data_IF_488246323876
#
_entry.id   IF_488246323876
#
_cell.length_a   1.000
_cell.length_b   1.000
_cell.length_c   1.000
_cell.angle_alpha   90.00
_cell.angle_beta   90.00
_cell.angle_gamma   90.00
#
_symmetry.space_group_name_H-M   'P 1'
#
loop_
_entity.id
_entity.type
_entity.pdbx_description
1 polymer ?
#
# COMPACT_ATOMS: atom_id res chain seq x y z
N UNK A 1 13.60 -34.00 0.82
CA UNK A 1 13.46 -32.69 -0.14
C UNK A 1 14.78 -32.09 -0.32
N UNK A 2 15.48 -31.59 -1.37
CA UNK A 2 16.54 -30.93 -1.19
C UNK A 2 16.60 -29.76 -2.49
N UNK A 3 15.36 -29.42 -2.41
CA UNK A 3 15.10 -28.10 -3.48
C UNK A 3 13.53 -26.86 -2.63
N UNK A 4 14.07 -26.38 -1.53
CA UNK A 4 13.41 -24.95 -1.26
C UNK A 4 14.13 -23.89 -1.30
N UNK A 5 14.09 -23.15 -2.27
CA UNK A 5 15.03 -21.59 -2.59
C UNK A 5 14.04 -20.76 -2.05
N UNK A 6 14.41 -19.88 -1.71
CA UNK A 6 13.70 -18.38 -1.24
C UNK A 6 12.75 -18.29 -2.07
N UNK A 7 12.83 -17.89 -3.16
CA UNK A 7 11.69 -18.27 -4.20
C UNK A 7 10.89 -18.97 -4.18
N UNK A 8 10.40 -20.22 -3.98
CA UNK A 8 9.92 -20.91 -3.39
C UNK A 8 9.00 -21.14 -1.86
N UNK A 9 9.67 -20.51 -0.93
CA UNK A 9 9.00 -20.12 -0.03
C UNK A 9 8.41 -18.79 -0.30
N UNK A 10 8.97 -18.02 -0.93
CA UNK A 10 7.87 -16.70 -1.06
C UNK A 10 7.18 -16.83 -2.00
N UNK A 11 7.14 -17.53 -3.18
CA UNK A 11 5.96 -17.86 -4.23
C UNK A 11 4.82 -18.41 -2.88
N UNK A 12 4.86 -19.70 -1.85
CA UNK A 12 3.81 -19.80 -1.23
C UNK A 12 3.67 -19.18 -0.13
N UNK A 13 4.12 -18.30 0.58
CA UNK A 13 3.50 -17.36 1.55
C UNK A 13 2.88 -16.17 0.92
N UNK A 14 2.99 -15.55 -0.43
CA UNK A 14 2.16 -14.89 -1.38
C UNK A 14 1.07 -15.24 -1.78
N UNK A 15 1.24 -16.58 -2.64
CA UNK A 15 -0.41 -17.30 -2.85
C UNK A 15 -1.32 -17.38 -1.69
N UNK A 16 -0.51 -18.15 -0.73
CA UNK A 16 -1.42 -18.46 0.88
C UNK A 16 -2.17 -17.01 1.07
N UNK A 17 -1.22 -15.34 0.95
CA UNK A 17 -1.84 -14.20 0.94
C UNK A 17 -2.78 -13.84 0.46
N UNK A 18 -3.20 -14.26 -0.94
CA UNK A 18 -4.05 -13.95 -1.47
C UNK A 18 -5.45 -14.87 -1.99
N UNK A 19 -5.01 -15.85 -0.96
CA UNK A 19 -6.75 -16.49 -0.40
C UNK A 19 -6.47 -16.30 1.20
N UNK A 20 -6.35 -15.49 1.59
CA UNK A 20 -6.50 -14.74 2.92
C UNK A 20 -6.33 -16.23 3.88
N UNK A 21 -5.18 -16.38 3.79
CA UNK A 21 -4.91 -17.73 4.49
C UNK A 21 -3.80 -17.51 5.24
N UNK A 22 -3.79 -16.40 6.28
CA UNK A 22 -2.91 -15.65 7.05
C UNK A 22 -2.06 -16.54 7.96
N UNK A 23 -2.96 -17.05 8.35
CA UNK A 23 -2.27 -18.05 9.62
C UNK A 23 -1.06 -19.39 8.97
N UNK A 24 -1.72 -19.72 7.87
CA UNK A 24 -0.95 -20.86 7.24
C UNK A 24 0.52 -20.01 6.66
N UNK A 25 0.23 -19.00 5.93
CA UNK A 25 1.59 -18.04 5.73
C UNK A 25 2.44 -17.79 6.54
N UNK A 26 2.00 -17.22 7.66
CA UNK A 26 2.72 -17.64 9.03
C UNK A 26 3.56 -18.83 9.36
N UNK A 27 2.58 -19.65 9.19
CA UNK A 27 3.20 -21.49 9.87
C UNK A 27 4.25 -21.22 8.67
N UNK A 28 4.00 -21.04 7.44
CA UNK A 28 5.46 -21.51 6.38
C UNK A 28 6.24 -20.53 6.53
N UNK A 29 6.21 -19.04 6.38
CA UNK A 29 7.20 -18.50 7.28
C UNK A 29 8.13 -18.38 8.59
N UNK A 30 7.60 -19.01 9.14
CA UNK A 30 8.06 -19.10 10.97
C UNK A 30 8.78 -20.59 10.76
N UNK A 31 8.58 -21.74 9.72
CA UNK A 31 8.77 -22.70 9.14
C UNK A 31 10.12 -22.06 8.12
N UNK A 32 10.09 -21.40 7.66
CA UNK A 32 11.49 -20.64 6.80
C UNK A 32 12.59 -20.69 7.79
N UNK A 33 11.98 -19.25 9.27
CA UNK A 33 13.28 -18.87 10.11
C UNK A 33 13.84 -20.09 10.33
N UNK A 34 12.57 -21.18 10.42
CA UNK A 34 13.67 -22.29 11.62
C UNK A 34 14.59 -23.21 11.09
N UNK A 35 14.53 -23.12 9.40
CA UNK A 35 15.34 -24.10 8.60
C UNK A 35 16.76 -23.49 8.88
N UNK A 36 17.28 -22.26 9.36
CA UNK A 36 18.98 -21.76 9.62
C UNK A 36 19.80 -21.69 8.91
N UNK A 37 20.19 -20.77 8.12
CA UNK A 37 21.15 -20.68 7.32
C UNK A 37 21.76 -21.45 6.26
N UNK A 38 21.88 -20.81 4.97
CA UNK A 38 22.67 -21.04 3.41
C UNK A 38 21.20 -19.87 2.52
N UNK A 39 20.72 -20.68 1.31
CA UNK A 39 19.74 -19.63 0.57
C UNK A 39 18.58 -19.65 0.64
N UNK A 40 18.22 -19.77 2.02
CA UNK A 40 16.55 -19.65 2.77
C UNK A 40 16.74 -18.36 3.65
N UNK A 41 17.27 -17.49 3.69
CA UNK A 41 17.40 -15.90 4.86
C UNK A 41 16.29 -15.56 3.75
N UNK A 42 15.29 -15.02 4.42
CA UNK A 42 14.50 -14.05 4.14
C UNK A 42 14.82 -13.14 3.55
N UNK A 43 14.57 -12.46 2.44
CA UNK A 43 14.69 -11.41 1.31
C UNK A 43 13.60 -10.02 1.70
N UNK A 44 13.91 -8.95 1.21
CA UNK A 44 13.28 -8.08 0.67
C UNK A 44 12.13 -8.68 0.17
N UNK A 45 11.81 -9.27 -0.36
CA UNK A 45 10.37 -9.81 -1.69
C UNK A 45 10.10 -10.70 -0.14
N UNK A 46 10.40 -11.39 0.71
CA UNK A 46 9.91 -12.36 1.52
C UNK A 46 8.88 -11.62 2.74
N UNK A 47 10.04 -10.61 3.07
CA UNK A 47 9.32 -9.39 4.09
C UNK A 47 8.33 -8.79 3.30
N UNK A 48 8.04 -8.30 2.17
CA UNK A 48 7.13 -7.85 1.05
C UNK A 48 5.64 -8.94 1.51
N UNK A 49 5.88 -9.69 1.02
CA UNK A 49 5.03 -10.84 1.01
C UNK A 49 4.31 -11.24 2.31
N UNK A 50 4.94 -11.18 3.51
CA UNK A 50 4.72 -11.26 4.75
C UNK A 50 3.63 -10.01 5.19
N UNK A 51 4.27 -8.65 4.74
CA UNK A 51 3.56 -7.59 4.71
C UNK A 51 2.02 -7.96 4.03
N UNK A 52 1.97 -8.13 2.91
CA UNK A 52 0.66 -8.17 1.99
C UNK A 52 -0.11 -9.05 2.73
N UNK A 53 0.13 -10.73 3.35
CA UNK A 53 -0.55 -11.42 4.43
C UNK A 53 -1.32 -10.21 5.33
N UNK A 54 -0.53 -9.84 6.04
CA UNK A 54 -0.66 -8.86 7.09
C UNK A 54 -1.69 -7.34 6.61
N UNK A 55 -1.71 -7.56 5.31
CA UNK A 55 -2.85 -6.24 4.82
C UNK A 55 -3.98 -6.68 4.75
N UNK A 56 -3.85 -7.93 3.96
CA UNK A 56 -4.94 -8.85 3.77
C UNK A 56 -5.55 -9.33 4.68
N UNK A 57 -5.33 -10.07 5.62
CA UNK A 57 -6.14 -10.47 6.97
C UNK A 57 -6.63 -9.38 8.12
N UNK A 58 -5.69 -7.95 8.18
CA UNK A 58 -5.87 -7.19 9.09
C UNK A 58 -5.19 -7.21 10.26
N UNK A 59 -4.27 -8.61 10.24
CA UNK A 59 -3.16 -8.93 11.06
C UNK A 59 -2.05 -7.20 11.58
N UNK A 60 -2.61 -6.46 12.27
CA UNK A 60 -1.64 -5.62 12.74
C UNK A 60 -0.66 -5.56 13.37
N UNK A 61 -0.73 -6.53 14.60
CA UNK A 61 0.72 -6.74 15.71
C UNK A 61 1.99 -7.04 14.76
N UNK A 62 1.10 -8.75 13.88
CA UNK A 62 2.05 -9.41 13.19
C UNK A 62 3.09 -8.51 11.96
N UNK A 63 2.34 -6.84 11.58
CA UNK A 63 2.45 -6.22 10.38
C UNK A 63 3.40 -5.23 11.38
N UNK A 64 3.54 -4.63 12.12
CA UNK A 64 4.29 -3.92 13.22
C UNK A 64 5.40 -4.42 13.62
N UNK A 65 5.11 -5.73 13.62
CA UNK A 65 6.59 -6.62 14.16
C UNK A 65 7.57 -7.30 13.44
N UNK A 66 6.62 -7.54 11.96
CA UNK A 66 7.37 -7.94 11.17
C UNK A 66 8.25 -6.63 10.16
N UNK A 67 7.63 -5.36 10.21
CA UNK A 67 8.19 -4.27 9.94
C UNK A 67 9.14 -3.81 10.45
N UNK A 68 9.34 -4.07 11.78
CA UNK A 68 10.55 -3.59 12.47
C UNK A 68 11.71 -4.58 12.24
N UNK A 69 11.29 -5.90 12.66
CA UNK A 69 12.07 -6.97 12.41
C UNK A 69 12.80 -7.31 11.38
N UNK A 70 12.28 -7.17 10.41
CA UNK A 70 13.28 -6.86 9.19
C UNK A 70 14.20 -6.26 8.99
N UNK A 71 14.48 -4.66 9.36
CA UNK A 71 15.54 -4.13 9.78
C UNK A 71 16.54 -4.30 10.83
N UNK A 72 15.61 -4.83 11.90
CA UNK A 72 16.50 -5.31 13.11
C UNK A 72 17.55 -6.86 13.14
N UNK A 73 16.43 -7.52 12.66
CA UNK A 73 17.15 -9.13 12.46
C UNK A 73 17.77 -9.09 11.21
N UNK A 74 17.63 -8.21 10.44
CA UNK A 74 18.33 -8.69 8.79
C UNK A 74 19.02 -7.99 8.53
N UNK A 75 18.84 -6.69 8.72
CA UNK A 75 19.59 -5.72 7.81
C UNK A 75 18.75 -5.06 6.91
N UNK A 76 17.46 -5.44 6.70
CA UNK A 76 16.83 -4.86 5.55
C UNK A 76 16.14 -3.44 5.43
N UNK A 77 16.23 -2.73 5.20
CA UNK A 77 15.99 -1.46 5.28
C UNK A 77 14.39 -1.62 4.41
N UNK A 78 13.48 -1.18 4.81
CA UNK A 78 12.09 -1.01 4.10
C UNK A 78 12.16 -0.30 2.85
N UNK A 79 11.80 -0.53 2.06
CA UNK A 79 11.48 0.26 0.68
C UNK A 79 10.16 0.53 0.77
N UNK A 80 9.83 1.51 -0.76
CA UNK A 80 8.31 1.99 -1.05
C UNK A 80 7.33 0.77 -0.85
N UNK A 81 7.63 -0.22 -1.36
CA UNK A 81 6.83 -1.10 -1.68
C UNK A 81 6.45 -1.53 0.24
N UNK A 82 6.92 -1.90 1.28
CA UNK A 82 6.89 -2.36 2.33
C UNK A 82 6.11 -1.51 2.79
N UNK A 83 6.65 0.01 2.74
CA UNK A 83 5.54 0.83 3.42
C UNK A 83 4.20 1.02 3.07
N UNK A 84 3.73 0.75 1.03
CA UNK A 84 2.63 0.63 0.80
C UNK A 84 1.89 -0.08 1.60
N UNK A 85 2.30 -1.64 1.62
CA UNK A 85 1.73 -3.00 2.18
C UNK A 85 1.13 -2.42 4.18
N UNK A 86 2.02 -1.96 4.69
CA UNK A 86 1.63 -1.45 5.95
C UNK A 86 0.73 -0.42 6.05
N UNK A 87 1.00 1.15 5.03
CA UNK A 87 0.11 1.70 5.36
C UNK A 87 -1.10 1.22 5.06
N UNK A 88 -1.46 0.35 3.99
CA UNK A 88 -2.79 -0.01 3.25
C UNK A 88 -3.21 -0.85 4.56
N UNK A 89 -2.85 -2.03 5.50
CA UNK A 89 -2.97 -2.42 6.38
C UNK A 89 -3.65 -1.53 7.34
N UNK A 90 -2.71 -0.45 7.69
CA UNK A 90 -3.41 0.59 8.95
C UNK A 90 -4.57 1.51 8.40
N UNK A 91 -4.46 1.75 6.87
CA UNK A 91 -5.35 2.58 7.02
C UNK A 91 -6.72 1.69 6.77
N UNK A 92 -6.49 0.09 6.32
CA UNK A 92 -7.94 -0.87 6.70
C UNK A 92 -8.19 -0.77 7.76
N UNK A 93 -7.68 -1.08 8.74
CA UNK A 93 -8.22 -1.01 9.93
C UNK A 93 -8.36 -0.19 11.13
N UNK A 94 -8.77 1.14 10.52
CA UNK A 94 -8.84 2.40 11.26
C UNK A 94 -7.83 3.41 11.67
N UNK A 95 -6.25 3.01 11.74
CA UNK A 95 -5.41 3.70 12.00
C UNK A 95 -4.39 4.11 11.35
N UNK A 96 -5.43 5.30 10.87
CA UNK A 96 -5.53 6.14 9.69
C UNK A 96 -3.97 7.23 10.71
N UNK A 97 -3.80 7.31 12.16
CA UNK A 97 -3.32 8.35 12.61
C UNK A 97 -2.03 7.94 12.56
N UNK A 98 -1.71 6.52 12.56
CA UNK A 98 -0.62 5.69 12.75
C UNK A 98 -0.52 5.49 11.43
N UNK A 99 -0.61 5.48 10.09
CA UNK A 99 -0.31 5.17 9.08
C UNK A 99 0.41 6.49 8.38
N UNK A 100 -0.26 7.70 8.67
CA UNK A 100 0.55 8.85 8.54
C UNK A 100 1.37 9.35 9.21
N UNK A 101 2.10 8.87 10.44
CA UNK A 101 3.04 9.04 10.96
C UNK A 101 4.18 8.16 10.59
N UNK A 102 4.02 7.21 10.51
CA UNK A 102 4.64 6.45 9.02
C UNK A 102 5.15 6.72 8.06
N UNK A 103 3.81 7.22 7.15
CA UNK A 103 4.24 8.17 5.74
C UNK A 103 5.45 9.23 6.55
N UNK A 104 5.27 9.66 7.27
CA UNK A 104 6.17 11.03 7.90
C UNK A 104 7.68 10.11 7.92
N UNK A 105 7.84 9.00 8.25
CA UNK A 105 8.84 8.42 8.43
C UNK A 105 9.93 7.90 7.17
N UNK A 106 9.01 8.55 6.24
CA UNK A 106 9.92 7.86 5.05
C UNK A 106 10.96 8.97 4.31
N UNK A 107 12.11 8.41 4.45
CA UNK A 107 12.94 9.53 3.79
C UNK A 107 13.03 9.62 2.21
N UNK A 108 11.99 8.52 1.77
CA UNK A 108 11.81 8.57 0.36
C UNK A 108 10.42 9.20 -0.18
N UNK A 109 10.73 8.79 -1.85
CA UNK A 109 10.24 9.84 -2.75
C UNK A 109 8.75 9.37 -2.31
N UNK A 110 7.43 9.59 -1.78
CA UNK A 110 6.07 8.78 -1.87
C UNK A 110 5.67 8.61 -3.50
N UNK A 111 4.81 7.43 -3.48
CA UNK A 111 5.03 6.83 -4.89
C UNK A 111 3.41 7.08 -4.94
N UNK A 112 2.85 7.03 -6.05
CA UNK A 112 1.34 6.42 -6.32
C UNK A 112 0.50 5.51 -5.46
N UNK A 113 1.55 4.58 -5.10
CA UNK A 113 0.74 3.17 -4.29
C UNK A 113 0.66 3.65 -3.11
N UNK A 114 1.37 4.36 -2.58
CA UNK A 114 1.64 4.42 -0.86
C UNK A 114 -0.35 5.46 -0.46
N UNK A 115 0.04 6.61 -1.54
CA UNK A 115 -0.52 7.49 -1.27
C UNK A 115 -2.27 6.74 -1.51
N UNK A 116 -2.55 6.08 -2.32
CA UNK A 116 -3.17 4.69 -3.05
C UNK A 116 -3.95 3.84 -1.50
N UNK A 117 -3.13 3.26 -0.94
CA UNK A 117 -3.61 2.92 -0.04
C UNK A 117 -4.06 3.48 1.18
N UNK A 118 -2.94 4.89 1.44
CA UNK A 118 -4.06 5.66 2.80
C UNK A 118 -5.45 6.16 2.52
N UNK A 119 -5.63 6.76 1.02
CA UNK A 119 -6.82 7.15 0.68
C UNK A 119 -7.40 6.46 0.14
N UNK A 120 -7.53 4.80 0.24
CA UNK A 120 -8.87 3.72 -0.01
C UNK A 120 -8.81 3.61 1.60
N UNK A 121 -8.12 3.57 2.58
CA UNK A 121 -8.65 3.17 4.11
C UNK A 121 -9.38 4.15 4.34
N UNK A 122 -9.11 5.51 4.04
CA UNK A 122 -9.78 6.42 4.21
C UNK A 122 -11.41 6.72 3.56
N UNK A 123 -11.45 6.09 2.84
CA UNK A 123 -12.89 5.73 1.87
C UNK A 123 -13.56 5.46 2.82
N UNK A 124 -13.22 4.36 3.69
CA UNK A 124 -13.50 2.95 3.92
C UNK A 124 -14.08 3.48 5.64
N UNK A 125 -13.11 4.55 5.78
CA UNK A 125 -13.63 4.99 7.55
C UNK A 125 -14.03 6.29 7.63
N UNK A 126 -14.14 6.85 6.70
CA UNK A 126 -14.59 8.36 6.53
C UNK A 126 -13.91 9.11 7.07
N UNK A 127 -12.68 9.20 7.49
CA UNK A 127 -11.97 9.93 8.29
C UNK A 127 -11.70 11.16 7.55
N UNK A 128 -12.29 12.39 7.17
CA UNK A 128 -12.14 13.38 6.59
C UNK A 128 -10.73 14.60 6.81
N UNK A 129 -10.45 14.50 8.26
CA UNK A 129 -9.22 15.02 8.26
C UNK A 129 -7.88 15.47 7.49
N UNK A 130 -7.58 14.10 7.70
CA UNK A 130 -6.45 14.17 6.63
C UNK A 130 -6.23 14.05 5.42
N UNK A 131 -7.72 14.18 4.77
CA UNK A 131 -7.95 14.09 3.17
C UNK A 131 -7.67 15.68 2.98
N UNK A 132 -8.36 16.43 3.69
CA UNK A 132 -7.38 17.89 3.76
C UNK A 132 -6.13 18.55 3.65
N UNK A 133 -5.59 17.84 4.59
CA UNK A 133 -4.17 17.69 5.01
C UNK A 133 -3.40 17.37 4.06
N UNK A 134 -3.96 16.11 3.03
CA UNK A 134 -3.16 15.70 1.38
C UNK A 134 -3.04 16.96 0.70
N UNK A 135 -4.15 17.54 0.51
CA UNK A 135 -4.82 18.43 -0.24
C UNK A 135 -4.13 19.86 0.08
N UNK A 136 -3.62 19.74 0.87
CA UNK A 136 -3.00 21.04 1.11
C UNK A 136 -1.65 21.11 1.60
N UNK A 137 -0.73 20.58 2.32
CA UNK A 137 0.34 20.06 2.22
C UNK A 137 1.00 19.44 1.28
N UNK A 138 0.68 18.53 0.29
CA UNK A 138 0.83 17.80 -0.31
C UNK A 138 0.83 17.38 -2.16
N UNK A 139 -0.03 18.15 -2.51
CA UNK A 139 -0.29 18.25 -3.72
C UNK A 139 0.54 19.30 -4.00
N UNK A 140 0.57 20.36 -3.34
CA UNK A 140 1.49 21.85 -3.64
C UNK A 140 3.17 21.93 -4.05
N UNK A 141 3.23 19.87 -3.64
CA UNK A 141 4.42 19.60 -3.31
C UNK A 141 4.94 18.59 -4.61
N UNK A 142 4.41 18.13 -4.98
CA UNK A 142 4.29 16.96 -5.72
C UNK A 142 4.64 17.66 -7.24
N UNK A 143 5.50 17.28 -7.79
CA UNK A 143 5.35 17.78 -9.39
C UNK A 143 6.52 16.06 -9.79
N UNK A 144 6.40 15.91 -11.07
CA UNK A 144 5.52 16.53 -12.35
C UNK A 144 4.00 15.98 -12.09
N UNK A 145 2.99 16.72 -12.66
CA UNK A 145 1.84 17.03 -13.40
C UNK A 145 1.33 15.61 -13.20
N UNK A 146 1.91 14.88 -14.22
CA UNK A 146 0.99 13.61 -14.03
C UNK A 146 1.17 12.68 -13.45
N UNK A 147 1.99 12.45 -12.40
CA UNK A 147 2.32 12.07 -11.19
C UNK A 147 1.17 12.35 -10.04
N UNK A 148 -0.14 13.39 -10.25
CA UNK A 148 -0.61 13.69 -9.10
C UNK A 148 -2.55 13.47 -9.43
N UNK A 149 -2.44 13.29 -10.58
CA UNK A 149 -3.89 13.28 -11.21
C UNK A 149 -4.41 11.87 -10.67
N UNK A 150 -4.10 10.55 -10.33
CA UNK A 150 -4.59 9.93 -10.01
C UNK A 150 -4.56 10.41 -8.26
N UNK A 151 -3.72 10.62 -7.72
CA UNK A 151 -4.29 11.51 -6.20
C UNK A 151 -5.62 12.41 -5.78
N UNK A 152 -5.68 13.43 -7.00
CA UNK A 152 -6.62 13.98 -7.11
C UNK A 152 -7.84 13.21 -7.14
N UNK A 153 -8.00 12.11 -8.42
CA UNK A 153 -8.98 11.12 -8.53
C UNK A 153 -9.51 10.54 -6.99
N UNK A 154 -8.18 9.96 -6.43
CA UNK A 154 -8.70 9.21 -5.08
C UNK A 154 -8.94 9.95 -4.08
N UNK A 155 -8.68 11.48 -3.70
CA UNK A 155 -9.01 12.62 -3.03
C UNK A 155 -10.70 13.12 -3.12
N UNK A 156 -11.04 12.83 -4.10
CA UNK A 156 -12.32 13.17 -4.69
C UNK A 156 -13.17 12.44 -3.99
N UNK A 157 -13.07 11.22 -4.70
CA UNK A 157 -13.40 9.99 -4.07
C UNK A 157 -13.68 9.63 -2.85
N UNK A 158 -12.43 10.46 -1.50
CA UNK A 158 -12.50 9.88 -0.38
C UNK A 158 -14.01 11.11 0.65
N UNK A 159 -13.81 12.33 -0.39
CA UNK A 159 -14.48 13.43 -0.30
C UNK A 159 -15.84 12.60 -0.27
N UNK A 160 -16.13 12.41 -1.48
CA UNK A 160 -17.84 12.09 -2.22
C UNK A 160 -18.07 10.63 -1.30
N UNK A 161 -16.82 9.68 -1.16
CA UNK A 161 -17.63 8.57 0.19
C UNK A 161 -18.01 9.71 1.43
N UNK A 162 -17.37 10.71 1.90
CA UNK A 162 -18.29 11.48 3.34
C UNK A 162 -19.06 12.51 2.74
N UNK A 163 -19.59 12.70 1.78
CA UNK A 163 -20.62 13.51 1.68
C UNK A 163 -20.50 14.95 1.33
N UNK A 164 -19.11 15.16 0.92
CA UNK A 164 -18.48 16.07 1.46
C UNK A 164 -18.14 16.94 -0.01
N UNK A 165 -19.39 17.12 -0.75
CA UNK A 165 -19.51 17.84 -2.18
C UNK A 165 -19.23 19.46 -2.71
N UNK A 166 -18.82 20.12 -1.22
CA UNK A 166 -17.87 21.59 -1.33
C UNK A 166 -16.38 20.86 -1.49
N UNK A 167 -15.83 20.21 -0.72
CA UNK A 167 -14.68 19.40 -1.26
C UNK A 167 -14.25 19.16 -2.34
N UNK A 168 -15.07 17.90 -2.93
CA UNK A 168 -15.17 17.85 -4.25
C UNK A 168 -15.02 18.94 -5.24
N UNK A 169 -15.96 19.79 -4.68
CA UNK A 169 -15.43 20.93 -6.28
C UNK A 169 -14.41 21.80 -6.16
N UNK A 170 -13.85 22.02 -4.70
CA UNK A 170 -12.68 22.18 -4.56
C UNK A 170 -11.34 21.55 -5.07
N UNK A 171 -11.33 20.41 -4.70
CA UNK A 171 -10.22 19.27 -5.61
C UNK A 171 -10.51 19.06 -7.18
N UNK A 172 -11.96 19.00 -7.71
CA UNK A 172 -11.63 19.50 -9.11
C UNK A 172 -11.60 20.83 -9.25
N UNK A 173 -11.95 21.92 -9.14
CA UNK A 173 -11.15 23.37 -8.95
C UNK A 173 -9.77 23.37 -9.18
N UNK A 174 -8.97 23.24 -8.28
CA UNK A 174 -7.77 22.80 -8.07
C UNK A 174 -6.86 22.23 -9.26
N UNK A 175 -7.67 20.82 -9.81
CA UNK A 175 -7.01 20.48 -10.58
C UNK A 175 -6.83 20.76 -12.08
N UNK A 176 -8.28 21.86 -12.16
CA UNK A 176 -7.77 22.67 -13.17
C UNK A 176 -6.82 23.53 -13.40
N UNK A 177 -6.75 24.45 -12.02
CA UNK A 177 -5.97 25.01 -12.15
C UNK A 177 -4.42 24.49 -12.65
N UNK A 178 -4.07 23.55 -12.10
CA UNK A 178 -3.44 23.37 -12.34
C UNK A 178 -2.21 22.37 -13.79
N UNK A 179 -3.44 22.43 -14.31
CA UNK A 179 -3.85 21.71 -16.03
C UNK A 179 -3.88 20.77 -16.12
N UNK A 180 -4.04 20.02 -15.03
CA UNK A 180 -4.55 18.47 -14.99
C UNK A 180 -5.79 18.34 -15.60
N UNK A 181 -5.66 17.61 -16.62
CA UNK A 181 -6.88 16.83 -17.25
C UNK A 181 -7.37 15.47 -16.63
N UNK A 182 -8.21 15.10 -16.54
CA UNK A 182 -8.81 13.71 -16.10
C UNK A 182 -8.47 12.82 -17.25
N UNK A 183 -7.65 11.75 -17.33
CA UNK A 183 -6.92 10.97 -18.82
C UNK A 183 -8.97 10.06 -18.77
N UNK A 184 -9.10 10.18 -20.12
CA UNK A 184 -10.58 9.27 -20.23
C UNK A 184 -10.31 7.79 -19.64
N UNK A 185 -11.56 7.69 -19.27
CA UNK A 185 -11.36 6.50 -18.31
C UNK A 185 -10.83 5.39 -19.97
N UNK A 186 -10.04 4.80 -20.02
CA UNK A 186 -9.93 3.60 -21.16
C UNK A 186 -9.85 2.43 -20.13
N UNK A 187 -11.42 1.95 -20.50
CA UNK A 187 -11.72 -0.08 -20.40
C UNK A 187 -11.30 -0.34 -21.48
N UNK A 188 -10.19 -1.61 -20.95
CA UNK A 188 -9.55 -2.18 -21.98
C UNK A 188 -10.79 -3.58 -22.35
N UNK A 189 -11.11 -3.77 -23.28
CA UNK A 189 -12.26 -4.55 -23.49
C UNK A 189 -11.23 -6.20 -24.10
N UNK A 190 -11.25 -7.54 -23.83
CA UNK A 190 -10.40 -8.22 -24.83
C UNK A 190 -11.80 -9.26 -24.96
N UNK A 191 -11.43 -8.70 -26.42
CA UNK A 191 -12.42 -9.63 -27.32
C UNK A 191 -11.67 -10.42 -28.32
N UNK A 192 -12.04 -11.87 -28.19
CA UNK A 192 -11.50 -12.49 -28.75
C UNK A 192 -9.73 -12.32 -28.87
N UNK A 193 -9.32 -12.07 -27.90
CA UNK A 193 -7.85 -12.03 -27.81
C UNK A 193 -7.63 -10.44 -28.20
N UNK A 194 -7.74 -9.78 -28.93
CA UNK A 194 -7.88 -8.25 -29.04
C UNK A 194 -8.46 -7.58 -28.08
N UNK A 195 -7.14 -6.47 -27.60
CA UNK A 195 -7.25 -5.69 -26.73
C UNK A 195 -8.44 -4.50 -27.50
N UNK A 196 -9.02 -3.57 -26.75
CA UNK A 196 -9.75 -2.47 -27.05
C UNK A 196 -9.96 -1.61 -26.34
#
# INVERSE_FOLDING_TARGET
MKWRSIASWTTVITGLAELGRGSEAFDVFCSMLSVGEGERVPDEVTFLGVLCVCSHTGMVNEGRHYFKYMAQAYDIEPRIEHYGCFVDLLSRVGLQDEAYELIGTMSLKLNEAVWGALLGGYRIHKNIKLASYVSDNLISKLKPIEAVIGYFTLLSNAYASADRWVDVSNVRKKMVEMGVKKPPGHSLIQVNGVIH
#
